data_IF_432335318580
#
_entry.id   IF_432335318580
#
_cell.length_a   1.000
_cell.length_b   1.000
_cell.length_c   1.000
_cell.angle_alpha   90.00
_cell.angle_beta   90.00
_cell.angle_gamma   90.00
#
_symmetry.space_group_name_H-M   'P 1'
#
loop_
_entity.id
_entity.type
_entity.pdbx_description
1 polymer ?
#
# COMPACT_ATOMS: atom_id res chain seq x y z
N UNK A 1 -9.63 21.66 -26.55
CA UNK A 1 -8.92 21.31 -25.26
C UNK A 1 -7.59 20.47 -25.00
N UNK A 2 -6.54 21.19 -24.60
CA UNK A 2 -5.47 19.78 -24.15
C UNK A 2 -5.79 19.39 -23.32
N UNK A 3 -5.99 18.01 -22.59
CA UNK A 3 -6.98 17.31 -21.96
C UNK A 3 -5.02 17.33 -20.84
N UNK A 4 -5.00 16.88 -19.86
CA UNK A 4 -3.92 16.62 -19.13
C UNK A 4 -3.04 15.64 -19.69
N UNK A 5 -1.75 15.56 -19.51
CA UNK A 5 -1.05 14.49 -20.25
C UNK A 5 -0.89 13.73 -18.82
N UNK A 6 -1.38 12.18 -19.47
CA UNK A 6 -1.21 10.99 -18.35
C UNK A 6 -0.15 10.55 -18.61
N UNK A 7 0.47 9.74 -17.17
CA UNK A 7 1.35 8.47 -17.90
C UNK A 7 0.77 7.25 -17.50
N UNK A 8 1.31 6.15 -18.98
CA UNK A 8 0.56 4.84 -18.24
C UNK A 8 1.90 4.15 -18.20
N UNK A 9 1.89 2.79 -17.61
CA UNK A 9 2.44 1.47 -17.85
C UNK A 9 2.15 0.91 -18.86
N UNK A 10 2.89 0.21 -19.75
CA UNK A 10 2.25 -0.82 -20.73
C UNK A 10 3.08 -2.01 -20.22
N UNK A 11 2.59 -3.05 -19.80
CA UNK A 11 3.39 -4.46 -18.99
C UNK A 11 3.77 -5.88 -20.18
N UNK A 12 4.09 -6.33 -20.81
CA UNK A 12 4.42 -7.46 -21.67
C UNK A 12 4.81 -8.46 -20.10
N UNK A 13 3.62 -9.84 -20.53
CA UNK A 13 3.26 -10.53 -19.55
C UNK A 13 3.64 -12.10 -19.80
N UNK A 14 4.57 -12.66 -18.71
CA UNK A 14 5.30 -14.07 -19.06
C UNK A 14 4.02 -15.02 -18.97
N UNK A 15 3.83 -15.51 -20.16
CA UNK A 15 2.92 -16.90 -20.49
C UNK A 15 2.62 -17.69 -19.18
N UNK A 16 4.16 -18.39 -19.01
CA UNK A 16 4.15 -19.57 -17.53
C UNK A 16 3.90 -18.42 -16.63
N UNK A 17 4.69 -17.54 -16.25
CA UNK A 17 4.72 -16.94 -14.86
C UNK A 17 3.11 -16.05 -13.94
N UNK A 18 2.77 -16.17 -15.53
CA UNK A 18 1.42 -14.55 -15.84
C UNK A 18 1.88 -13.69 -15.06
N UNK A 19 3.60 -12.96 -14.86
CA UNK A 19 3.62 -11.76 -13.87
C UNK A 19 4.21 -10.62 -15.28
N UNK A 20 4.30 -9.35 -14.93
CA UNK A 20 5.53 -7.98 -16.16
C UNK A 20 6.62 -8.63 -16.07
N UNK A 21 7.04 -9.24 -17.30
CA UNK A 21 7.98 -9.38 -17.69
C UNK A 21 9.04 -7.95 -18.05
N UNK A 22 8.58 -7.21 -19.11
CA UNK A 22 9.23 -6.38 -20.30
C UNK A 22 7.94 -4.85 -19.44
N UNK A 23 8.47 -3.82 -18.97
CA UNK A 23 7.35 -2.53 -19.01
C UNK A 23 8.48 -0.98 -19.92
N UNK A 24 7.01 -0.60 -20.72
CA UNK A 24 7.61 0.75 -20.57
C UNK A 24 6.33 1.41 -20.27
N UNK A 25 7.19 3.08 -20.10
CA UNK A 25 6.29 4.22 -19.76
C UNK A 25 5.99 5.33 -20.91
N UNK A 26 4.78 5.44 -21.11
CA UNK A 26 4.41 6.55 -21.86
C UNK A 26 3.27 7.43 -21.42
N UNK A 27 3.46 8.57 -22.58
CA UNK A 27 2.72 9.78 -21.92
C UNK A 27 1.41 9.89 -23.22
N UNK A 28 0.34 10.60 -22.92
CA UNK A 28 -0.70 10.27 -23.66
C UNK A 28 -1.32 11.83 -23.44
N UNK A 29 -2.54 12.17 -24.16
CA UNK A 29 -3.32 13.44 -24.07
C UNK A 29 -4.37 12.54 -24.90
N UNK A 30 -5.05 11.66 -25.25
CA UNK A 30 -5.49 11.14 -26.32
C UNK A 30 -6.11 9.77 -25.46
N UNK A 31 -6.42 10.23 -24.25
CA UNK A 31 -7.08 9.05 -23.99
C UNK A 31 -8.24 8.42 -24.19
N UNK A 32 -9.06 9.04 -25.31
CA UNK A 32 -10.09 8.85 -26.03
C UNK A 32 -9.57 7.26 -27.16
N UNK A 33 -8.30 7.65 -27.71
CA UNK A 33 -7.61 6.52 -28.75
C UNK A 33 -7.60 5.46 -28.12
N UNK A 34 -6.59 5.67 -26.74
CA UNK A 34 -6.14 4.65 -25.88
C UNK A 34 -7.60 3.81 -25.34
N UNK A 35 -8.43 4.62 -25.12
CA UNK A 35 -9.96 3.52 -24.64
C UNK A 35 -10.20 2.68 -25.82
N UNK A 36 -10.16 3.49 -26.74
CA UNK A 36 -10.49 2.35 -28.09
C UNK A 36 -10.28 1.46 -28.29
N UNK A 37 -8.93 1.19 -27.98
CA UNK A 37 -7.88 0.00 -28.39
C UNK A 37 -8.13 -1.04 -27.13
N UNK A 38 -7.76 -0.29 -25.56
CA UNK A 38 -7.61 -1.02 -24.76
C UNK A 38 -9.16 -1.90 -24.17
N UNK A 39 -10.34 -0.72 -24.51
CA UNK A 39 -11.66 -1.75 -24.20
C UNK A 39 -12.69 -0.93 -24.84
N UNK A 40 -12.79 -1.40 -25.94
CA UNK A 40 -13.85 -0.45 -27.25
C UNK A 40 -15.64 -0.40 -26.14
N UNK A 41 -15.88 -1.72 -25.25
CA UNK A 41 -17.28 -1.13 -24.77
C UNK A 41 -17.39 -0.74 -23.79
N UNK A 42 -16.18 -0.71 -22.79
CA UNK A 42 -16.35 -0.17 -21.37
C UNK A 42 -16.76 1.49 -21.27
N UNK A 43 -18.21 1.26 -21.11
CA UNK A 43 -18.75 2.77 -20.75
C UNK A 43 -18.51 3.35 -19.32
N UNK A 44 -18.05 2.86 -18.50
CA UNK A 44 -17.54 3.63 -16.63
C UNK A 44 -16.66 3.84 -16.25
N UNK A 45 -15.51 3.95 -16.96
CA UNK A 45 -14.00 4.20 -17.08
C UNK A 45 -13.39 4.80 -17.89
N UNK A 46 -13.92 6.40 -17.66
CA UNK A 46 -13.68 7.86 -18.79
C UNK A 46 -11.68 7.91 -18.45
N UNK A 47 -11.34 7.40 -17.05
CA UNK A 47 -9.90 7.62 -16.81
C UNK A 47 -8.68 6.80 -17.05
N UNK A 48 -9.51 6.01 -17.34
CA UNK A 48 -8.12 4.78 -17.23
C UNK A 48 -7.98 4.30 -16.27
N UNK A 49 -8.14 4.48 -15.16
CA UNK A 49 -8.00 4.06 -13.72
C UNK A 49 -7.68 2.28 -13.18
N UNK A 50 -8.33 1.97 -13.77
CA UNK A 50 -7.92 -0.02 -13.77
C UNK A 50 -6.78 -0.68 -14.50
N UNK A 51 -6.96 -1.80 -14.45
CA UNK A 51 -5.60 -2.38 -15.42
C UNK A 51 -6.49 -3.42 -16.40
N UNK A 52 -6.16 -2.75 -17.70
CA UNK A 52 -6.25 -3.48 -18.94
C UNK A 52 -5.86 -4.64 -19.62
N UNK A 53 -6.46 -5.36 -19.57
CA UNK A 53 -5.99 -6.79 -20.22
C UNK A 53 -5.72 -6.59 -21.54
N UNK A 54 -4.73 -6.70 -22.66
CA UNK A 54 -4.78 -6.83 -23.71
C UNK A 54 -4.13 -7.94 -24.66
N UNK A 55 -4.81 -8.33 -25.37
CA UNK A 55 -4.31 -9.33 -26.31
C UNK A 55 -2.89 -9.22 -27.50
N UNK A 56 -2.31 -9.69 -27.84
CA UNK A 56 -0.99 -9.23 -28.54
C UNK A 56 -1.12 -8.39 -29.92
N UNK A 57 -2.27 -8.22 -30.52
CA UNK A 57 -2.94 -7.58 -31.54
C UNK A 57 -3.23 -5.87 -30.91
N UNK A 58 -3.88 -5.89 -29.46
CA UNK A 58 -3.74 -4.98 -28.91
C UNK A 58 -2.93 -4.20 -28.29
N UNK A 59 -1.82 -4.94 -27.88
CA UNK A 59 -0.82 -4.11 -27.37
C UNK A 59 0.16 -3.56 -28.94
N UNK A 60 0.05 -4.14 -29.90
CA UNK A 60 1.08 -4.31 -31.18
C UNK A 60 -0.13 -2.82 -31.95
N UNK A 61 -0.99 -2.40 -31.66
CA UNK A 61 -2.15 -1.07 -31.65
C UNK A 61 -1.61 -0.30 -31.44
N UNK A 62 -1.74 -0.43 -29.77
CA UNK A 62 -1.68 0.73 -28.58
C UNK A 62 0.12 1.09 -29.15
N UNK A 63 1.26 0.34 -29.47
CA UNK A 63 3.04 1.01 -29.33
C UNK A 63 2.46 1.18 -31.05
N UNK A 64 1.57 0.98 -32.07
CA UNK A 64 1.77 1.94 -33.30
C UNK A 64 1.18 2.87 -32.85
N UNK A 65 -0.40 3.41 -32.13
CA UNK A 65 -1.22 4.67 -32.53
C UNK A 65 0.13 5.43 -31.31
N UNK A 66 0.34 5.16 -30.27
CA UNK A 66 1.06 5.92 -29.72
C UNK A 66 3.10 5.80 -29.52
N UNK A 67 3.37 5.59 -30.87
CA UNK A 67 4.56 5.74 -31.21
C UNK A 67 5.69 4.68 -30.11
N UNK A 68 5.60 3.89 -29.84
CA UNK A 68 6.08 3.19 -28.17
C UNK A 68 6.89 2.09 -28.94
N UNK A 69 8.19 2.21 -28.79
CA UNK A 69 9.37 1.41 -28.84
C UNK A 69 9.17 0.59 -28.12
N UNK A 70 8.60 -0.77 -27.98
CA UNK A 70 8.56 -1.82 -27.32
C UNK A 70 8.24 -3.23 -27.98
N UNK A 71 9.60 -4.06 -27.59
CA UNK A 71 9.25 -5.64 -28.17
C UNK A 71 9.02 -6.49 -27.37
N UNK A 72 7.12 -7.06 -27.26
CA UNK A 72 6.95 -7.13 -26.86
C UNK A 72 6.52 -8.63 -27.02
N UNK A 73 6.93 -8.94 -27.93
CA UNK A 73 7.45 -10.01 -28.46
C UNK A 73 6.20 -11.42 -28.50
N UNK A 74 5.24 -10.71 -29.24
CA UNK A 74 3.87 -10.74 -29.55
C UNK A 74 2.81 -11.50 -27.98
N UNK A 75 3.63 -10.95 -26.83
CA UNK A 75 2.54 -11.53 -25.84
C UNK A 75 1.66 -10.63 -25.29
N UNK A 76 0.99 -11.29 -24.12
CA UNK A 76 -0.43 -10.33 -23.79
C UNK A 76 0.27 -8.96 -23.33
N UNK A 77 -0.47 -8.41 -23.08
CA UNK A 77 -0.35 -7.03 -22.09
C UNK A 77 -1.20 -6.13 -20.97
N UNK A 78 -0.26 -6.22 -20.09
CA UNK A 78 -1.49 -5.11 -19.18
C UNK A 78 -1.27 -3.67 -19.35
N UNK A 79 -2.25 -2.82 -19.63
CA UNK A 79 -2.34 -0.92 -19.45
C UNK A 79 -2.40 -1.07 -18.08
N UNK A 80 -1.99 0.24 -17.21
CA UNK A 80 -2.15 0.91 -16.13
C UNK A 80 -1.76 1.75 -16.08
N UNK A 81 -2.46 2.66 -15.64
CA UNK A 81 -2.45 4.49 -15.43
C UNK A 81 -1.16 4.40 -14.40
N UNK A 82 -0.22 5.20 -14.56
CA UNK A 82 1.31 5.44 -13.70
C UNK A 82 0.88 6.62 -12.57
N UNK A 83 0.44 6.02 -11.27
CA UNK A 83 0.17 7.06 -10.85
C UNK A 83 1.76 7.02 -9.93
N UNK A 84 2.57 8.29 -9.96
CA UNK A 84 3.73 7.98 -8.99
C UNK A 84 3.31 8.73 -7.72
N UNK A 85 3.73 8.02 -7.09
CA UNK A 85 3.32 8.05 -5.62
C UNK A 85 4.32 8.65 -4.87
N UNK A 86 5.40 8.81 -5.71
CA UNK A 86 6.63 9.45 -4.84
C UNK A 86 7.22 8.77 -3.98
N UNK A 87 6.96 7.51 -4.07
CA UNK A 87 7.25 6.49 -3.04
C UNK A 87 8.21 5.32 -4.20
N UNK A 88 9.15 4.67 -4.01
CA UNK A 88 10.20 3.48 -4.98
C UNK A 88 10.23 2.84 -3.62
N UNK A 89 8.87 1.53 -3.39
CA UNK A 89 9.10 0.45 -2.75
C UNK A 89 10.38 -0.18 -3.62
N UNK A 90 11.26 -0.76 -2.28
CA UNK A 90 12.98 -0.96 -2.77
C UNK A 90 12.92 -2.76 -2.93
N UNK A 91 11.63 -3.39 -2.93
CA UNK A 91 11.54 -4.88 -2.94
C UNK A 91 10.04 -5.14 -4.30
N UNK A 92 9.86 -6.31 -4.33
CA UNK A 92 8.65 -6.57 -4.41
C UNK A 92 7.69 -6.74 -3.73
N UNK A 93 6.66 -6.38 -3.33
CA UNK A 93 5.84 -6.40 -2.46
C UNK A 93 4.41 -6.69 -3.06
N UNK A 94 3.15 -8.27 -2.98
CA UNK A 94 2.10 -8.05 -3.39
C UNK A 94 2.02 -7.33 -4.99
N UNK A 95 3.19 -7.87 -5.48
CA UNK A 95 3.25 -7.53 -7.19
C UNK A 95 2.77 -7.90 -8.23
N UNK A 96 1.76 -8.78 -8.42
CA UNK A 96 1.30 -10.05 -9.08
C UNK A 96 2.61 -10.95 -9.48
N UNK A 97 3.74 -10.85 -8.75
CA UNK A 97 5.15 -11.64 -9.17
C UNK A 97 4.83 -13.06 -7.89
N UNK A 98 3.78 -13.23 -7.17
CA UNK A 98 3.56 -14.67 -6.27
C UNK A 98 4.06 -15.57 -6.99
N UNK A 99 3.60 -16.09 -8.06
CA UNK A 99 4.16 -17.56 -8.63
C UNK A 99 5.48 -17.58 -9.39
N UNK A 100 6.33 -16.29 -9.80
CA UNK A 100 7.54 -16.61 -10.05
C UNK A 100 8.68 -16.37 -9.38
N UNK A 101 8.16 -16.18 -7.47
CA UNK A 101 8.74 -15.63 -6.83
C UNK A 101 8.52 -17.14 -5.69
N UNK A 102 7.76 -18.15 -5.93
CA UNK A 102 7.35 -18.87 -5.03
C UNK A 102 7.85 -20.55 -6.03
N UNK A 103 7.92 -20.02 -7.48
CA UNK A 103 8.66 -20.92 -8.48
C UNK A 103 10.28 -21.18 -8.21
N UNK A 104 10.62 -19.80 -7.99
CA UNK A 104 12.38 -19.84 -8.12
C UNK A 104 12.65 -20.45 -6.50
N UNK A 105 11.49 -20.50 -5.28
CA UNK A 105 11.75 -20.84 -4.08
C UNK A 105 12.10 -19.57 -3.32
N UNK A 106 11.85 -18.08 -3.63
CA UNK A 106 12.02 -17.22 -3.01
C UNK A 106 11.31 -16.69 -2.08
N UNK A 107 9.86 -16.99 -2.31
CA UNK A 107 8.90 -16.81 -1.58
C UNK A 107 7.97 -17.92 -1.32
N UNK A 108 8.39 -18.22 0.19
CA UNK A 108 7.95 -19.77 0.63
C UNK A 108 6.49 -19.87 0.66
N UNK A 109 5.58 -18.96 1.08
CA UNK A 109 3.88 -18.51 0.92
C UNK A 109 3.77 -17.67 0.35
N UNK A 110 2.48 -17.92 -0.38
CA UNK A 110 1.57 -16.39 -1.10
C UNK A 110 0.01 -16.60 -0.99
N UNK A 111 -0.92 -15.94 -1.08
CA UNK A 111 -2.29 -15.98 -1.22
C UNK A 111 -2.61 -15.12 -2.81
N UNK A 112 -3.76 -16.07 -3.16
CA UNK A 112 -4.33 -15.25 -4.31
C UNK A 112 -5.43 -14.96 -3.97
N UNK A 113 -6.48 -13.94 -4.70
CA UNK A 113 -7.82 -13.84 -4.26
C UNK A 113 -8.36 -14.32 -5.77
N UNK A 114 -9.07 -15.21 -5.52
CA UNK A 114 -10.01 -16.15 -6.32
C UNK A 114 -11.17 -15.59 -6.83
N UNK A 115 -11.80 -15.25 -8.01
CA UNK A 115 -13.02 -14.97 -8.27
C UNK A 115 -13.77 -15.63 -9.39
N UNK A 116 -14.63 -16.79 -9.36
CA UNK A 116 -14.95 -17.88 -10.41
C UNK A 116 -15.16 -17.02 -12.26
N UNK A 117 -15.68 -16.12 -11.50
CA UNK A 117 -16.11 -14.89 -13.13
C UNK A 117 -15.41 -14.02 -13.67
N UNK A 118 -13.94 -14.02 -12.71
CA UNK A 118 -12.91 -13.68 -13.09
C UNK A 118 -11.82 -14.34 -14.44
N UNK A 119 -11.79 -14.12 -15.63
CA UNK A 119 -11.04 -14.90 -16.42
C UNK A 119 -9.69 -14.85 -15.86
N UNK A 120 -8.74 -13.62 -15.51
CA UNK A 120 -7.43 -13.79 -14.91
C UNK A 120 -6.91 -14.48 -13.73
N UNK A 121 -8.46 -14.28 -12.67
CA UNK A 121 -8.03 -14.85 -11.79
C UNK A 121 -8.01 -16.73 -11.62
N UNK A 122 -9.42 -17.41 -12.56
CA UNK A 122 -9.14 -18.51 -12.94
C UNK A 122 -8.00 -19.03 -13.88
N UNK A 123 -7.49 -17.99 -14.48
CA UNK A 123 -5.83 -18.51 -15.32
C UNK A 123 -4.92 -18.67 -14.07
N UNK A 124 -4.44 -17.30 -13.40
CA UNK A 124 -3.37 -17.69 -12.48
C UNK A 124 -3.73 -18.79 -11.68
N UNK A 125 -5.17 -19.14 -10.90
CA UNK A 125 -5.07 -20.31 -10.33
C UNK A 125 -4.41 -21.45 -10.95
N UNK A 126 -5.16 -21.81 -11.88
CA UNK A 126 -4.57 -22.84 -13.03
C UNK A 126 -2.83 -23.27 -13.12
N UNK A 127 -2.24 -22.15 -13.07
CA UNK A 127 -0.50 -21.97 -13.15
C UNK A 127 -0.60 -22.65 -12.18
N UNK A 128 -1.10 -22.11 -10.86
CA UNK A 128 -0.63 -22.31 -9.37
C UNK A 128 -0.99 -23.96 -9.55
N UNK A 129 -2.14 -24.61 -9.50
CA UNK A 129 -2.48 -25.61 -9.56
C UNK A 129 -1.54 -26.51 -10.35
N UNK A 130 -0.50 -26.13 -11.52
CA UNK A 130 0.22 -27.30 -12.20
C UNK A 130 1.34 -27.45 -11.45
N UNK A 131 1.79 -26.07 -10.58
CA UNK A 131 2.78 -26.48 -9.24
C UNK A 131 2.59 -27.44 -8.64
N UNK A 132 1.60 -27.26 -7.61
CA UNK A 132 0.48 -28.15 -6.80
C UNK A 132 0.34 -29.88 -7.03
N UNK A 133 -0.39 -30.29 -8.61
CA UNK A 133 -0.42 -31.76 -9.04
C UNK A 133 1.66 -31.81 -9.24
N UNK A 134 2.42 -31.49 -9.63
CA UNK A 134 4.03 -31.41 -9.84
C UNK A 134 4.38 -32.17 -8.17
N UNK A 135 3.72 -31.29 -7.03
CA UNK A 135 4.05 -31.82 -5.90
C UNK A 135 5.30 -30.67 -4.98
N UNK A 136 5.42 -29.52 -6.18
CA UNK A 136 6.27 -28.62 -5.66
C UNK A 136 5.34 -27.74 -4.67
N UNK A 137 4.03 -27.27 -4.61
CA UNK A 137 3.54 -26.59 -3.97
C UNK A 137 2.85 -27.48 -3.44
N UNK A 138 2.00 -26.91 -2.03
CA UNK A 138 0.86 -27.20 -1.47
C UNK A 138 -0.18 -25.74 -1.32
N UNK A 139 -1.50 -26.50 -1.72
CA UNK A 139 -2.70 -25.44 -1.45
C UNK A 139 -3.39 -25.34 -0.47
N UNK A 140 -4.04 -24.37 0.66
CA UNK A 140 -5.42 -24.25 0.71
C UNK A 140 -6.29 -23.78 0.15
N UNK A 141 -7.69 -23.84 -0.28
CA UNK A 141 -8.48 -23.05 0.03
C UNK A 141 -9.86 -22.74 0.52
N UNK A 142 -10.06 -21.27 0.98
CA UNK A 142 -10.59 -20.42 1.86
C UNK A 142 -11.81 -19.96 0.65
N UNK A 143 -12.64 -20.55 0.09
CA UNK A 143 -13.69 -20.27 -0.98
C UNK A 143 -15.15 -20.56 -0.37
N UNK A 144 -15.98 -19.04 -0.66
CA UNK A 144 -17.32 -19.19 -0.55
C UNK A 144 -18.26 -19.67 -1.61
N UNK A 145 -18.88 -19.74 -1.72
CA UNK A 145 -19.67 -20.55 -3.29
C UNK A 145 -20.97 -19.06 -2.75
N UNK A 146 -20.99 -18.59 -3.54
CA UNK A 146 -22.08 -17.22 -3.68
C UNK A 146 -23.29 -17.94 -4.02
N UNK A 147 -24.71 -17.52 -3.97
CA UNK A 147 -25.39 -18.09 -4.93
C UNK A 147 -26.13 -17.21 -5.90
N UNK A 148 -26.43 -17.30 -7.22
CA UNK A 148 -26.65 -16.76 -8.06
C UNK A 148 -27.69 -15.15 -7.61
N UNK A 149 -28.16 -14.08 -8.37
CA UNK A 149 -29.03 -13.18 -7.89
C UNK A 149 -29.35 -12.83 -9.36
N UNK A 150 -30.40 -12.30 -9.65
CA UNK A 150 -30.77 -11.30 -10.85
C UNK A 150 -29.64 -10.56 -11.21
N UNK A 151 -29.33 -11.19 -12.85
CA UNK A 151 -28.15 -10.75 -13.51
C UNK A 151 -26.85 -10.50 -12.89
N UNK A 152 -26.71 -11.60 -12.14
CA UNK A 152 -25.63 -12.10 -11.50
C UNK A 152 -25.26 -13.65 -10.81
N UNK A 153 -24.44 -14.23 -12.41
CA UNK A 153 -24.36 -15.83 -11.49
C UNK A 153 -23.83 -16.31 -10.70
N UNK A 154 -24.43 -17.71 -10.33
CA UNK A 154 -23.58 -18.01 -9.16
C UNK A 154 -21.95 -18.07 -8.81
N UNK A 155 -21.27 -17.92 -8.27
CA UNK A 155 -20.11 -17.78 -8.11
C UNK A 155 -19.58 -18.27 -6.80
N UNK A 156 -17.89 -18.42 -7.28
CA UNK A 156 -16.83 -18.36 -6.02
C UNK A 156 -15.95 -17.57 -5.55
N UNK A 157 -15.81 -17.09 -4.41
CA UNK A 157 -14.74 -16.27 -4.30
C UNK A 157 -14.29 -16.55 -3.01
N UNK A 158 -13.30 -15.84 -2.90
CA UNK A 158 -12.67 -16.18 -1.43
C UNK A 158 -10.84 -16.40 -1.69
N UNK A 159 -10.23 -16.70 -1.18
CA UNK A 159 -8.82 -16.30 -1.03
C UNK A 159 -7.81 -18.01 -1.27
N UNK A 160 -6.98 -18.45 -1.84
CA UNK A 160 -6.60 -19.56 -1.99
C UNK A 160 -4.87 -19.24 -1.22
N UNK A 161 -4.52 -20.15 -0.63
CA UNK A 161 -3.35 -19.84 0.31
C UNK A 161 -2.18 -20.85 -0.55
N UNK A 162 -1.16 -20.78 -0.73
CA UNK A 162 -0.12 -21.85 -1.19
C UNK A 162 1.18 -21.22 -1.00
N UNK A 163 1.62 -22.92 -0.37
CA UNK A 163 3.07 -22.79 0.29
C UNK A 163 4.15 -23.56 -0.91
N UNK A 164 5.28 -23.55 -0.10
CA UNK A 164 6.16 -24.66 -1.14
C UNK A 164 6.21 -25.76 -0.05
N UNK A 165 6.76 -26.86 -0.75
CA UNK A 165 6.63 -28.41 -0.23
C UNK A 165 7.34 -28.08 0.75
N UNK A 166 7.00 -28.90 2.40
CA UNK A 166 7.71 -28.67 3.19
C UNK A 166 7.20 -27.15 3.99
N UNK A 167 7.22 -26.36 3.77
CA UNK A 167 6.29 -24.69 4.32
C UNK A 167 4.43 -24.81 4.91
N UNK A 168 3.93 -25.69 4.78
CA UNK A 168 2.94 -25.93 5.02
C UNK A 168 2.33 -25.52 6.14
N UNK A 169 3.30 -25.47 7.56
CA UNK A 169 3.40 -24.88 8.62
C UNK A 169 2.81 -23.80 8.80
N UNK A 170 3.40 -22.89 7.67
CA UNK A 170 2.80 -21.92 7.72
C UNK A 170 1.35 -20.95 7.44
N UNK A 171 0.48 -21.86 6.92
CA UNK A 171 -1.04 -21.60 6.84
C UNK A 171 -1.98 -21.82 7.82
N UNK A 172 -2.10 -22.87 8.84
CA UNK A 172 -2.41 -23.02 9.96
C UNK A 172 -1.72 -22.01 10.77
N UNK A 173 -0.32 -21.51 10.87
CA UNK A 173 0.21 -20.18 11.61
C UNK A 173 -0.39 -18.57 11.18
N UNK A 174 -0.79 -18.48 9.91
CA UNK A 174 -1.46 -17.56 9.56
C UNK A 174 -2.67 -17.71 10.11
N UNK A 175 -3.63 -18.53 9.93
CA UNK A 175 -5.36 -18.93 10.42
C UNK A 175 -5.39 -18.64 12.32
N UNK A 176 -3.97 -19.36 12.53
CA UNK A 176 -3.61 -18.97 14.32
C UNK A 176 -4.00 -17.43 14.43
N UNK A 177 -3.16 -16.47 13.92
CA UNK A 177 -2.61 -15.13 14.42
C UNK A 177 -4.07 -14.45 13.68
N UNK A 178 -4.76 -14.79 12.36
CA UNK A 178 -5.92 -14.33 12.40
C UNK A 178 -6.92 -14.54 13.40
N UNK A 179 -7.33 -15.20 13.63
CA UNK A 179 -8.17 -16.18 14.70
C UNK A 179 -7.98 -15.29 15.88
N UNK A 180 -6.62 -15.13 16.28
CA UNK A 180 -6.17 -14.97 17.64
C UNK A 180 -5.80 -13.35 18.35
N UNK A 181 -5.08 -12.86 17.21
CA UNK A 181 -4.76 -11.36 17.56
C UNK A 181 -5.25 -10.35 16.21
N UNK A 182 -5.86 -11.02 14.89
CA UNK A 182 -6.68 -9.64 14.47
C UNK A 182 -8.02 -10.06 14.57
N UNK A 183 -8.87 -10.26 15.72
CA UNK A 183 -10.24 -10.40 15.91
C UNK A 183 -11.40 -9.47 15.45
N UNK A 184 -10.55 -8.57 15.79
CA UNK A 184 -11.17 -7.31 15.67
C UNK A 184 -10.89 -6.68 13.90
N UNK A 185 -10.04 -6.96 13.23
CA UNK A 185 -9.63 -6.20 12.05
C UNK A 185 -8.86 -4.86 12.45
N UNK A 186 -8.24 -5.00 13.65
CA UNK A 186 -7.51 -3.50 14.24
C UNK A 186 -6.17 -3.96 13.69
N UNK A 187 -5.59 -4.38 12.94
CA UNK A 187 -4.22 -4.64 12.66
C UNK A 187 -3.06 -4.15 13.29
N UNK A 188 -1.96 -4.70 13.93
CA UNK A 188 -1.02 -3.89 14.79
C UNK A 188 -0.01 -4.12 13.76
N UNK A 189 1.05 -3.30 14.08
CA UNK A 189 2.77 -3.24 13.40
C UNK A 189 3.41 -4.65 13.58
N UNK A 190 3.10 -5.58 14.98
CA UNK A 190 3.57 -6.67 15.03
C UNK A 190 2.50 -7.26 14.26
N UNK A 191 1.02 -7.52 13.61
CA UNK A 191 0.58 -8.61 12.52
C UNK A 191 1.53 -8.04 11.70
N UNK A 192 1.09 -7.04 10.90
CA UNK A 192 2.32 -7.05 9.47
C UNK A 192 3.41 -7.80 10.00
N UNK A 193 4.21 -7.57 10.77
CA UNK A 193 5.86 -8.42 11.14
C UNK A 193 5.33 -9.78 10.79
N UNK A 194 4.25 -10.21 11.56
CA UNK A 194 4.03 -11.86 11.59
C UNK A 194 3.75 -12.05 10.11
N UNK A 195 2.84 -11.97 9.69
CA UNK A 195 2.17 -11.88 7.80
C UNK A 195 3.29 -11.65 7.07
N UNK A 196 3.94 -10.73 7.12
CA UNK A 196 5.28 -10.52 6.22
C UNK A 196 6.18 -11.35 6.46
N UNK A 197 6.82 -12.13 7.77
CA UNK A 197 7.44 -13.03 8.15
C UNK A 197 6.91 -14.55 7.62
N UNK A 198 5.78 -14.42 7.36
CA UNK A 198 5.03 -15.82 6.89
C UNK A 198 5.34 -15.84 5.46
N UNK A 199 4.90 -14.19 5.08
CA UNK A 199 4.95 -14.49 3.72
C UNK A 199 6.45 -14.46 2.77
N UNK A 200 7.55 -14.62 3.88
CA UNK A 200 8.83 -15.00 3.66
C UNK A 200 9.75 -13.38 3.64
N UNK A 201 8.95 -12.21 3.87
CA UNK A 201 9.73 -11.27 3.73
C UNK A 201 11.09 -11.20 4.98
N UNK A 202 12.22 -10.32 4.84
CA UNK A 202 12.73 -10.05 6.20
C UNK A 202 12.48 -8.73 6.84
N UNK A 203 13.04 -8.49 8.02
CA UNK A 203 12.86 -8.07 8.68
C UNK A 203 12.85 -6.65 8.53
N UNK A 204 13.52 -6.10 7.86
CA UNK A 204 13.94 -4.92 6.96
C UNK A 204 13.10 -4.45 6.03
N UNK A 205 12.51 -5.17 5.41
CA UNK A 205 11.08 -5.20 4.44
C UNK A 205 9.54 -4.74 5.03
N UNK A 206 9.75 -5.80 6.41
CA UNK A 206 8.66 -5.23 6.84
C UNK A 206 8.42 -4.01 7.69
N UNK A 207 9.85 -4.02 8.39
CA UNK A 207 9.93 -2.33 9.17
C UNK A 207 9.38 -1.43 8.24
N UNK A 208 10.26 -1.57 6.55
CA UNK A 208 9.94 -0.50 5.72
C UNK A 208 8.26 -0.05 4.98
N UNK A 209 7.59 -1.52 4.79
CA UNK A 209 6.51 -1.50 4.55
C UNK A 209 5.38 -0.65 6.03
N UNK A 210 6.01 -0.70 6.89
CA UNK A 210 5.15 -0.40 7.92
C UNK A 210 5.25 1.02 8.16
N UNK A 211 6.71 1.63 7.81
CA UNK A 211 7.18 2.97 8.22
C UNK A 211 5.94 3.60 6.67
N UNK A 212 6.23 2.51 5.51
CA UNK A 212 5.76 3.32 4.37
C UNK A 212 4.21 3.67 4.66
N UNK A 213 3.42 2.73 4.96
CA UNK A 213 1.63 2.76 5.76
C UNK A 213 1.78 3.49 6.47
N UNK A 214 2.42 3.75 7.69
CA UNK A 214 2.14 4.82 8.66
C UNK A 214 2.51 6.53 8.05
N UNK A 215 3.49 7.06 7.02
CA UNK A 215 3.51 7.69 6.44
C UNK A 215 3.00 8.40 5.51
N UNK A 216 1.85 7.29 4.72
CA UNK A 216 1.31 7.17 3.65
C UNK A 216 -0.26 7.35 4.13
N UNK A 217 -0.75 7.60 5.55
CA UNK A 217 -2.02 7.57 6.10
C UNK A 217 -3.63 6.74 5.99
N UNK A 218 -2.59 5.96 4.95
CA UNK A 218 -3.59 5.15 3.79
C UNK A 218 -3.11 3.60 4.88
N UNK A 219 -4.36 2.96 5.01
CA UNK A 219 -4.61 1.28 5.53
C UNK A 219 -4.87 1.33 7.10
N UNK A 220 -4.34 0.56 7.55
CA UNK A 220 -4.47 -0.24 8.96
C UNK A 220 -4.42 0.65 10.22
N UNK A 221 -3.29 1.89 9.85
CA UNK A 221 -2.70 2.36 10.59
C UNK A 221 -3.68 4.01 11.09
N UNK A 222 -4.49 3.68 10.24
CA UNK A 222 -5.58 4.95 10.75
C UNK A 222 -4.89 6.10 9.77
N UNK A 223 -5.57 7.75 10.66
CA UNK A 223 -4.90 8.41 9.97
C UNK A 223 -3.39 9.40 10.88
N UNK A 224 -2.40 9.89 10.17
CA UNK A 224 -1.29 10.13 10.26
C UNK A 224 -1.55 11.54 10.83
N UNK A 225 -1.25 11.90 11.45
CA UNK A 225 -0.98 13.24 12.00
C UNK A 225 0.46 13.77 12.72
N UNK A 226 1.03 14.96 12.75
CA UNK A 226 2.12 15.78 13.28
C UNK A 226 1.76 16.73 14.28
N UNK A 227 2.65 16.45 15.02
CA UNK A 227 2.48 17.43 16.24
C UNK A 227 3.79 18.07 16.41
N UNK A 228 4.31 19.43 17.01
CA UNK A 228 5.29 19.89 17.11
C UNK A 228 5.43 19.74 18.38
N UNK A 229 6.58 19.59 18.89
CA UNK A 229 6.61 19.38 20.31
C UNK A 229 7.94 20.45 21.41
N UNK A 230 7.78 21.05 22.34
CA UNK A 230 8.53 21.70 22.97
C UNK A 230 10.28 20.85 23.77
N UNK A 231 10.92 21.36 24.40
CA UNK A 231 11.79 20.38 25.15
C UNK A 231 11.49 19.99 26.47
N UNK A 232 10.19 20.18 27.01
CA UNK A 232 9.54 20.05 28.21
C UNK A 232 8.66 18.61 27.79
N UNK A 233 7.60 18.82 26.38
CA UNK A 233 6.74 18.10 25.73
C UNK A 233 7.93 16.57 25.32
N UNK A 234 9.14 16.97 24.72
CA UNK A 234 9.75 15.69 24.35
C UNK A 234 10.14 15.22 25.83
N UNK A 235 10.65 15.66 26.54
CA UNK A 235 11.52 15.01 27.78
C UNK A 235 10.25 13.81 28.39
N UNK A 236 8.88 14.91 28.14
CA UNK A 236 7.80 13.86 28.61
C UNK A 236 7.71 12.80 27.94
N UNK A 237 7.60 12.96 26.77
CA UNK A 237 7.28 11.79 25.77
C UNK A 237 8.23 10.41 25.71
N UNK A 238 9.23 10.90 25.94
CA UNK A 238 10.62 9.98 26.89
C UNK A 238 10.56 9.93 27.76
N UNK A 239 9.99 10.03 28.79
CA UNK A 239 9.60 9.41 29.74
C UNK A 239 8.42 8.80 29.70
N UNK A 240 7.29 8.93 28.87
CA UNK A 240 6.37 8.12 28.82
C UNK A 240 6.24 7.14 28.28
N UNK A 241 7.62 6.79 27.32
CA UNK A 241 8.41 5.51 26.63
C UNK A 241 7.24 5.76 24.76
N UNK A 242 7.10 6.80 24.76
CA UNK A 242 6.28 7.42 23.56
C UNK A 242 4.92 6.91 23.27
N UNK A 243 4.25 6.55 24.51
CA UNK A 243 3.20 5.48 24.33
C UNK A 243 1.71 6.50 24.48
N UNK A 244 1.90 8.27 24.80
CA UNK A 244 1.05 8.79 24.60
C UNK A 244 1.16 10.47 23.92
N UNK A 245 0.53 11.31 23.55
CA UNK A 245 1.13 12.49 23.46
C UNK A 245 1.39 13.48 24.78
N UNK A 246 2.37 14.39 25.37
CA UNK A 246 2.48 15.17 26.28
C UNK A 246 1.59 16.36 26.33
N UNK A 247 0.81 16.27 27.78
CA UNK A 247 0.18 17.37 27.97
C UNK A 247 0.25 18.77 27.46
N UNK A 248 -0.20 19.72 26.97
CA UNK A 248 -0.29 21.03 26.65
C UNK A 248 -0.82 21.80 27.74
N UNK A 249 -0.31 22.87 28.20
CA UNK A 249 -0.65 24.10 28.95
C UNK A 249 -1.67 24.86 28.28
N UNK A 250 -1.37 24.80 26.73
CA UNK A 250 -2.91 25.72 26.01
C UNK A 250 -3.87 25.55 25.67
N UNK A 251 -5.17 26.17 25.65
CA UNK A 251 -6.38 25.32 25.16
C UNK A 251 -6.49 24.71 24.05
N UNK A 252 -5.30 25.06 22.91
CA UNK A 252 -5.38 24.16 21.85
C UNK A 252 -3.64 23.86 21.49
N UNK A 253 -3.65 22.69 20.85
CA UNK A 253 -1.89 22.32 19.58
C UNK A 253 -2.45 22.26 18.13
N UNK A 254 -1.30 22.31 17.88
CA UNK A 254 -1.52 22.44 16.58
C UNK A 254 -1.05 21.33 15.69
N UNK A 255 -2.16 20.89 15.00
CA UNK A 255 -1.73 19.33 14.41
C UNK A 255 -1.47 19.88 12.73
N UNK A 256 -0.45 18.62 12.02
CA UNK A 256 -0.66 19.12 10.85
C UNK A 256 -0.58 17.15 10.10
N UNK A 257 -1.04 17.41 8.75
CA UNK A 257 -1.69 15.93 8.15
C UNK A 257 -0.20 15.51 7.60
N UNK A 258 0.04 14.40 7.71
CA UNK A 258 1.50 13.90 7.22
C UNK A 258 1.75 13.33 5.92
N UNK A 259 0.63 13.74 5.38
CA UNK A 259 0.39 13.85 3.60
C UNK A 259 1.67 15.17 2.78
N UNK A 260 1.22 16.29 3.82
CA UNK A 260 1.30 17.82 3.25
C UNK A 260 2.19 18.45 4.64
N UNK A 261 2.75 17.87 5.19
CA UNK A 261 3.97 18.66 5.72
C UNK A 261 5.19 16.91 5.43
N UNK A 262 6.04 18.02 4.89
CA UNK A 262 7.25 17.26 4.73
C UNK A 262 8.41 17.66 5.51
N UNK A 263 9.71 17.00 5.07
CA UNK A 263 11.19 17.19 6.12
C UNK A 263 11.21 18.37 5.71
N UNK A 264 11.40 19.42 4.44
CA UNK A 264 11.98 20.68 4.11
C UNK A 264 11.20 21.46 5.09
N UNK A 265 9.62 21.56 5.11
CA UNK A 265 9.07 22.38 5.59
C UNK A 265 8.96 22.46 7.19
N UNK A 266 8.98 20.92 8.03
CA UNK A 266 9.68 20.70 9.16
C UNK A 266 10.58 21.78 9.77
N UNK A 267 12.20 21.22 8.50
CA UNK A 267 13.44 21.98 8.99
C UNK A 267 13.22 23.32 8.63
N UNK A 268 12.06 23.83 8.00
CA UNK A 268 12.04 25.69 7.94
C UNK A 268 11.44 25.94 9.00
N UNK A 269 10.36 25.19 9.59
CA UNK A 269 9.37 25.80 11.17
C UNK A 269 10.18 25.91 12.26
N UNK A 270 11.47 24.37 12.53
CA UNK A 270 12.30 24.88 13.19
C UNK A 270 13.64 25.04 13.30
N UNK A 271 13.82 26.34 12.01
CA UNK A 271 15.14 27.27 12.26
C UNK A 271 14.03 28.50 12.46
N UNK A 272 12.80 28.51 11.90
CA UNK A 272 12.02 29.84 12.21
C UNK A 272 11.53 30.24 13.72
N UNK A 273 11.34 28.73 14.56
CA UNK A 273 10.66 29.08 16.18
C UNK A 273 11.80 27.88 16.68
N UNK A 274 12.61 29.16 17.63
CA UNK A 274 13.34 28.07 18.65
C UNK A 274 13.01 27.24 19.38
N UNK A 275 11.79 27.36 20.14
CA UNK A 275 10.81 26.85 21.04
C UNK A 275 10.63 25.42 20.14
N UNK A 276 10.67 24.98 19.51
CA UNK A 276 10.45 23.18 18.80
C UNK A 276 11.65 22.45 18.95
N UNK A 277 11.87 21.36 19.45
CA UNK A 277 12.63 20.37 20.27
C UNK A 277 12.53 19.61 18.72
N UNK A 278 10.97 19.16 18.79
CA UNK A 278 11.02 18.41 17.49
C UNK A 278 9.64 17.97 16.76
N UNK A 279 9.83 17.86 15.79
CA UNK A 279 8.20 17.31 15.11
C UNK A 279 8.01 15.59 15.19
N UNK A 280 7.21 15.13 16.05
CA UNK A 280 6.54 13.90 16.27
C UNK A 280 5.50 13.47 15.84
N UNK A 281 4.98 12.28 15.24
CA UNK A 281 3.78 11.93 14.31
C UNK A 281 3.41 10.60 14.95
N UNK A 282 2.09 10.89 15.22
CA UNK A 282 1.18 9.92 15.79
C UNK A 282 -0.10 9.46 14.95
N UNK A 283 -0.06 8.10 14.71
CA UNK A 283 -1.55 7.59 14.09
C UNK A 283 -2.51 6.85 15.27
N UNK A 284 -3.73 7.41 14.76
CA UNK A 284 -4.70 6.85 15.45
C UNK A 284 -6.30 7.38 14.69
N UNK A 285 -7.46 6.70 15.06
CA UNK A 285 -8.68 7.13 14.59
C UNK A 285 -9.48 8.45 14.35
N UNK A 286 -9.12 9.11 13.48
CA UNK A 286 -9.86 10.23 12.78
C UNK A 286 -10.62 10.53 13.51
N UNK A 287 -11.89 9.39 12.96
CA UNK A 287 -13.10 9.79 13.51
C UNK A 287 -13.36 10.32 15.02
N UNK A 288 -12.71 10.16 15.80
CA UNK A 288 -12.39 10.88 17.48
C UNK A 288 -12.27 12.33 17.12
N UNK A 289 -11.49 13.04 15.73
CA UNK A 289 -11.27 14.44 16.26
C UNK A 289 -11.56 15.15 14.88
N UNK A 290 -12.37 14.36 13.86
CA UNK A 290 -12.46 14.75 12.20
C UNK A 290 -13.77 15.95 12.53
N UNK A 291 -14.42 16.06 13.80
CA UNK A 291 -15.79 17.32 13.99
C UNK A 291 -14.38 18.05 14.39
N UNK A 292 -13.25 18.28 15.00
CA UNK A 292 -12.57 19.46 15.40
C UNK A 292 -11.45 20.07 14.15
N UNK A 293 -11.54 19.46 13.16
CA UNK A 293 -10.61 19.90 12.18
C UNK A 293 -10.96 19.39 10.77
N UNK A 294 -10.81 19.62 9.83
CA UNK A 294 -10.67 19.50 8.45
C UNK A 294 -9.65 18.75 7.57
N UNK A 295 -9.59 17.54 7.95
CA UNK A 295 -8.26 16.94 7.44
C UNK A 295 -8.02 16.69 6.31
N UNK A 296 -9.13 17.01 5.02
CA UNK A 296 -8.89 16.85 3.67
C UNK A 296 -7.88 17.94 3.71
N UNK A 297 -7.72 19.39 4.23
CA UNK A 297 -6.77 20.17 3.86
C UNK A 297 -5.29 19.97 4.81
N UNK A 298 -4.01 20.39 4.53
CA UNK A 298 -2.69 20.12 4.98
C UNK A 298 -2.63 20.52 6.39
N UNK A 299 -3.55 21.55 6.69
CA UNK A 299 -3.45 22.00 7.86
C UNK A 299 -2.90 23.57 7.87
N UNK A 300 -2.20 23.76 9.05
CA UNK A 300 -2.00 24.07 10.42
C UNK A 300 -3.34 23.27 11.43
N UNK A 301 -3.87 22.71 11.57
CA UNK A 301 -5.56 22.42 12.60
C UNK A 301 -5.36 22.89 14.08
N UNK A 302 -5.88 23.70 14.42
CA UNK A 302 -5.70 23.85 15.96
C UNK A 302 -6.75 22.79 16.52
N UNK A 303 -6.60 21.84 17.44
CA UNK A 303 -7.47 21.37 18.40
C UNK A 303 -7.40 21.28 19.89
N UNK A 304 -8.42 21.47 20.38
CA UNK A 304 -8.53 21.19 21.74
C UNK A 304 -7.99 20.23 22.20
N UNK A 305 -6.49 20.80 23.38
CA UNK A 305 -6.03 20.13 24.39
C UNK A 305 -7.13 19.57 25.12
N UNK A 306 -8.46 19.33 25.53
CA UNK A 306 -9.54 18.23 26.06
C UNK A 306 -9.34 17.07 25.12
N UNK A 307 -9.27 17.29 23.97
CA UNK A 307 -8.95 16.32 23.06
C UNK A 307 -7.52 14.84 23.31
N UNK A 308 -6.36 15.40 24.03
CA UNK A 308 -5.57 14.69 24.58
C UNK A 308 -5.49 13.42 24.54
N UNK A 309 -6.43 12.92 25.85
CA UNK A 309 -6.46 11.76 26.53
C UNK A 309 -7.47 10.94 25.64
N UNK A 310 -8.56 11.59 24.80
CA UNK A 310 -9.42 10.54 23.65
C UNK A 310 -8.16 9.75 22.47
N UNK A 311 -7.22 10.69 21.94
CA UNK A 311 -6.22 10.71 20.86
C UNK A 311 -5.50 9.69 21.99
N UNK A 312 -5.06 9.49 22.83
CA UNK A 312 -4.17 8.91 23.41
C UNK A 312 -4.85 7.16 23.89
N UNK A 313 -5.99 7.55 24.35
CA UNK A 313 -6.71 6.15 24.20
C UNK A 313 -6.61 5.27 22.51
N UNK A 314 -7.05 6.18 21.55
CA UNK A 314 -7.11 5.57 20.26
C UNK A 314 -5.87 5.34 19.44
N UNK A 315 -4.22 5.72 19.94
CA UNK A 315 -3.53 5.57 19.70
C UNK A 315 -3.00 4.28 18.93
N UNK A 316 -3.04 4.08 17.65
CA UNK A 316 -2.75 3.17 17.05
C UNK A 316 -1.14 2.54 16.76
N UNK A 317 -0.24 3.12 17.67
CA UNK A 317 0.98 3.16 17.53
C UNK A 317 2.18 3.72 18.54
N UNK A 318 3.22 3.40 18.96
CA UNK A 318 3.65 4.42 19.35
C UNK A 318 4.28 6.00 18.82
N UNK A 319 4.19 6.56 19.46
CA UNK A 319 4.69 8.42 18.54
C UNK A 319 5.87 7.96 18.22
N UNK A 320 6.22 8.30 16.96
CA UNK A 320 7.10 8.85 16.37
C UNK A 320 8.28 9.81 16.12
N UNK A 321 9.59 9.75 16.71
CA UNK A 321 10.13 11.62 16.10
C UNK A 321 10.84 11.35 15.09
N UNK A 322 9.77 12.46 13.91
CA UNK A 322 10.04 12.63 12.82
C UNK A 322 11.60 13.03 12.19
N UNK A 323 11.59 14.43 13.31
CA UNK A 323 12.79 14.81 13.05
C UNK A 323 13.24 15.81 14.70
N UNK A 324 14.63 16.05 15.39
CA UNK A 324 14.90 16.69 16.24
C UNK A 324 15.61 17.93 15.84
N UNK A 325 15.98 19.23 16.75
CA UNK A 325 16.72 19.92 16.59
C UNK A 325 18.08 19.50 16.96
N UNK A 326 18.50 18.27 17.08
CA UNK A 326 19.87 18.11 17.15
C UNK A 326 20.07 17.69 15.48
N UNK A 327 19.18 17.37 15.08
CA UNK A 327 19.53 16.51 13.62
C UNK A 327 19.32 17.44 12.52
N UNK A 328 19.17 18.84 12.98
CA UNK A 328 19.14 19.91 12.12
C UNK A 328 20.40 20.84 12.30
N UNK A 329 21.33 20.43 13.42
CA UNK A 329 22.74 21.20 14.00
C UNK A 329 23.76 20.43 13.59
N UNK A 330 23.63 19.45 12.66
CA UNK A 330 24.60 18.19 12.34
C UNK A 330 25.53 18.87 11.28
N UNK A 331 26.90 19.28 10.67
CA UNK A 331 27.34 20.14 9.66
C UNK A 331 27.97 18.88 8.96
N UNK A 332 28.24 18.94 7.58
CA UNK A 332 28.25 17.88 6.89
C UNK A 332 30.07 17.35 7.47
N UNK A 333 29.94 16.70 7.73
CA UNK A 333 31.32 16.18 8.16
C UNK A 333 32.09 15.02 6.68
N UNK A 334 32.82 16.16 6.51
CA UNK A 334 33.75 15.82 5.40
C UNK A 334 34.61 14.19 4.81
#
# INVERSE_FOLDING_TARGET
MSYPITLFILSAIDPDLLCPCLEVRFETDDLDALRRLVDPDAPEDVDLDDHYLLSPTQVAAVCDVFAIEFDHGSRDGVISKYVDTGVRIPYLVHTGYELALMAQGRKPFGFVEFNSEWWPSVVLKARFDEYVARGVFHSQEIILDVPARPGRPARRIGQILYTLKGEEWRIPALDFFRQNVNRQGDGCENMERLEGALLGYESWQNDWWIDHLARSGRGLYGASSILKVDRAQFDWLVHAGFRALPPVDAPTFTLYSSHWFDEAAMKAAMRDDPTIEAFVQFNGGQAHIVHAADFRTAGPHEIPATLIPTINRHLLRAVRVLIRRSDCLEPSSS
#
